data_IF_792146610917
#
_entry.id   IF_792146610917
#
_cell.length_a   1.000
_cell.length_b   1.000
_cell.length_c   1.000
_cell.angle_alpha   90.00
_cell.angle_beta   90.00
_cell.angle_gamma   90.00
#
_symmetry.space_group_name_H-M   'P 1'
#
loop_
_entity.id
_entity.type
_entity.pdbx_description
1 polymer ?
#
# COMPACT_ATOMS: atom_id res chain seq x y z
N UNK A 1 48.23 8.87 13.36
CA UNK A 1 47.22 7.90 12.59
C UNK A 1 45.66 8.14 12.59
N UNK A 2 45.20 8.01 11.76
CA UNK A 2 43.84 8.18 11.59
C UNK A 2 42.67 6.71 11.57
N UNK A 3 42.55 6.55 11.97
CA UNK A 3 41.41 5.19 11.91
C UNK A 3 40.53 5.80 13.68
N UNK A 4 39.12 6.27 12.54
CA UNK A 4 37.57 5.81 12.84
C UNK A 4 36.72 6.28 12.08
N UNK A 5 35.79 5.80 11.08
CA UNK A 5 34.91 6.81 10.52
C UNK A 5 34.37 5.17 9.63
N UNK A 6 33.87 4.35 10.59
CA UNK A 6 33.29 3.27 9.73
C UNK A 6 31.90 2.85 10.65
N UNK A 7 30.98 3.40 10.92
CA UNK A 7 29.82 2.86 12.39
C UNK A 7 28.65 3.66 12.59
N UNK A 8 27.93 3.71 10.99
CA UNK A 8 26.60 4.57 11.11
C UNK A 8 26.00 4.30 9.35
N UNK A 9 25.62 2.83 9.57
CA UNK A 9 24.85 2.46 7.77
C UNK A 9 23.84 0.80 8.25
N UNK A 10 24.23 0.16 9.37
CA UNK A 10 24.28 -1.11 9.88
C UNK A 10 22.60 -0.90 10.14
N UNK A 11 21.53 0.19 11.26
CA UNK A 11 20.23 -0.23 12.45
C UNK A 11 19.25 -0.32 11.35
N UNK A 12 19.11 0.29 10.00
CA UNK A 12 17.89 0.48 9.72
C UNK A 12 17.65 -0.46 8.65
N UNK A 13 18.28 -1.02 7.45
CA UNK A 13 17.87 -2.10 6.59
C UNK A 13 17.24 -3.24 7.30
N UNK A 14 17.37 -3.78 8.36
CA UNK A 14 16.34 -4.81 9.00
C UNK A 14 15.25 -4.62 9.44
N UNK A 15 14.45 -3.32 9.61
CA UNK A 15 13.52 -3.15 10.36
C UNK A 15 12.79 -2.68 8.78
N UNK A 16 13.40 -2.21 7.40
CA UNK A 16 13.19 -1.69 6.14
C UNK A 16 12.90 -3.46 5.59
N UNK A 17 13.71 -3.92 5.36
CA UNK A 17 13.22 -5.22 4.52
C UNK A 17 12.36 -6.16 5.32
N UNK A 18 12.14 -6.03 6.38
CA UNK A 18 10.95 -7.17 7.19
C UNK A 18 9.44 -6.62 6.70
N UNK A 19 9.36 -4.78 7.00
CA UNK A 19 8.22 -4.59 5.97
C UNK A 19 8.06 -4.53 5.14
N UNK A 20 8.92 -4.58 3.99
CA UNK A 20 8.54 -5.09 2.24
C UNK A 20 8.27 -6.73 2.37
N UNK A 21 8.67 -7.46 3.51
CA UNK A 21 8.56 -8.70 3.27
C UNK A 21 6.82 -8.75 3.79
N UNK A 22 6.49 -8.08 4.98
CA UNK A 22 4.93 -8.02 5.55
C UNK A 22 4.14 -7.41 4.48
N UNK A 23 4.37 -6.85 3.73
CA UNK A 23 3.80 -5.66 2.42
C UNK A 23 3.33 -6.82 1.59
N UNK A 24 4.49 -7.65 1.44
CA UNK A 24 4.23 -8.43 0.17
C UNK A 24 3.43 -9.81 0.45
N UNK A 25 3.71 -10.03 2.08
CA UNK A 25 2.86 -11.06 2.32
C UNK A 25 0.98 -10.67 2.68
N UNK A 26 1.19 -9.38 2.73
CA UNK A 26 -0.02 -9.11 3.24
C UNK A 26 -1.27 -8.76 1.62
N UNK A 27 -0.43 -8.52 0.68
CA UNK A 27 -0.56 -8.44 -0.84
C UNK A 27 -1.32 -9.75 -0.99
N UNK A 28 -0.51 -10.99 -0.69
CA UNK A 28 -0.83 -12.44 -1.68
C UNK A 28 -2.39 -12.34 -0.80
N UNK A 29 -2.02 -12.52 0.61
CA UNK A 29 -3.49 -12.80 1.51
C UNK A 29 -4.56 -12.26 0.96
N UNK A 30 -4.49 -10.79 0.52
CA UNK A 30 -5.34 -10.20 0.29
C UNK A 30 -6.14 -10.46 -1.52
N UNK A 31 -4.77 -10.66 -2.28
CA UNK A 31 -5.37 -11.36 -3.49
C UNK A 31 -5.83 -12.50 -3.63
N UNK A 32 -5.72 -13.42 -2.64
CA UNK A 32 -6.25 -14.41 -2.26
C UNK A 32 -8.12 -14.28 -1.94
N UNK A 33 -7.98 -14.20 -0.89
CA UNK A 33 -9.03 -13.47 -0.31
C UNK A 33 -10.23 -12.26 -1.68
N UNK A 34 -9.29 -11.66 -1.97
CA UNK A 34 -10.31 -11.08 -3.32
C UNK A 34 -10.83 -11.84 -4.49
N UNK A 35 -9.90 -12.39 -4.80
CA UNK A 35 -10.54 -13.88 -5.79
C UNK A 35 -11.48 -14.81 -5.15
N UNK A 36 -11.63 -15.33 -3.86
CA UNK A 36 -12.26 -16.04 -2.92
C UNK A 36 -13.73 -15.23 -3.28
N UNK A 37 -13.49 -14.05 -2.49
CA UNK A 37 -15.14 -12.97 -2.66
C UNK A 37 -15.46 -12.91 -4.20
N UNK A 38 -14.88 -12.42 -4.75
CA UNK A 38 -15.25 -12.48 -6.41
C UNK A 38 -15.89 -13.57 -6.77
N UNK A 39 -15.38 -15.04 -6.73
CA UNK A 39 -16.14 -16.36 -6.71
C UNK A 39 -17.43 -16.61 -6.32
N UNK A 40 -17.54 -16.09 -4.92
CA UNK A 40 -18.87 -15.84 -3.99
C UNK A 40 -19.76 -15.28 -4.40
N UNK A 41 -19.34 -14.01 -4.70
CA UNK A 41 -20.31 -12.88 -5.83
C UNK A 41 -20.76 -13.22 -6.70
N UNK A 42 -20.15 -13.84 -7.66
CA UNK A 42 -20.53 -14.24 -9.23
C UNK A 42 -21.71 -15.17 -8.60
N UNK A 43 -21.65 -16.52 -8.12
CA UNK A 43 -22.53 -17.90 -8.07
C UNK A 43 -23.80 -17.44 -7.48
N UNK A 44 -24.96 -18.24 -7.93
CA UNK A 44 -26.37 -17.70 -7.35
C UNK A 44 -26.15 -17.04 -6.20
N UNK A 45 -27.24 -16.51 -5.72
CA UNK A 45 -27.04 -16.10 -4.18
C UNK A 45 -28.34 -16.39 -3.33
N UNK A 46 -27.58 -17.23 -2.06
CA UNK A 46 -28.62 -18.22 -1.49
C UNK A 46 -28.55 -17.44 -0.34
N UNK A 47 -28.13 -15.94 -0.01
CA UNK A 47 -28.15 -15.02 1.43
C UNK A 47 -27.61 -13.43 0.72
N UNK A 48 -27.72 -12.58 1.49
CA UNK A 48 -27.37 -11.28 1.44
C UNK A 48 -25.94 -11.26 0.93
N UNK A 49 -25.55 -10.74 -0.07
CA UNK A 49 -24.26 -10.63 -0.40
C UNK A 49 -23.57 -9.12 -0.02
N UNK A 50 -24.22 -8.19 0.66
CA UNK A 50 -23.91 -6.55 0.82
C UNK A 50 -22.61 -7.01 1.96
N UNK A 51 -22.22 -7.59 2.79
CA UNK A 51 -21.34 -7.77 3.64
C UNK A 51 -20.21 -8.25 2.77
N UNK A 52 -20.01 -9.32 1.98
CA UNK A 52 -19.25 -9.62 0.99
C UNK A 52 -18.48 -8.83 0.13
N UNK A 53 -19.99 -7.81 -0.76
CA UNK A 53 -19.27 -6.80 -1.39
C UNK A 53 -18.73 -5.63 -0.79
N UNK A 54 -18.97 -5.34 0.49
CA UNK A 54 -18.13 -4.59 1.64
C UNK A 54 -16.80 -4.95 1.80
N UNK A 55 -16.75 -6.05 2.20
CA UNK A 55 -15.26 -6.85 2.25
C UNK A 55 -14.87 -6.96 1.01
N UNK A 56 -15.41 -6.92 -0.37
CA UNK A 56 -14.34 -7.22 -1.19
C UNK A 56 -13.89 -5.65 -1.79
N UNK A 57 -14.99 -4.74 -1.46
CA UNK A 57 -14.51 -3.10 -1.52
C UNK A 57 -13.15 -3.11 -0.86
N UNK A 58 -13.61 -2.81 0.52
CA UNK A 58 -12.07 -2.69 1.46
C UNK A 58 -10.98 -3.23 0.72
N UNK A 59 -11.12 -4.62 0.68
CA UNK A 59 -9.60 -5.38 0.74
C UNK A 59 -8.85 -4.73 -0.76
N UNK A 60 -10.03 -4.20 -2.20
CA UNK A 60 -9.37 -3.38 -3.19
C UNK A 60 -9.07 -2.28 -2.57
N UNK A 61 -9.29 -1.86 -1.88
CA UNK A 61 -8.64 0.18 -1.15
C UNK A 61 -7.27 -0.60 -0.38
N UNK A 62 -7.40 -1.69 0.42
CA UNK A 62 -6.28 -1.67 0.78
C UNK A 62 -4.81 -2.34 -0.07
N UNK A 63 -5.14 -3.29 -0.99
CA UNK A 63 -4.35 -3.62 -2.59
C UNK A 63 -3.92 -2.24 -2.70
N UNK A 64 -4.79 -1.50 -3.58
CA UNK A 64 -4.10 -0.22 -4.23
C UNK A 64 -3.38 0.76 -3.56
N UNK A 65 -3.52 0.91 -1.76
CA UNK A 65 -2.04 1.61 -0.91
C UNK A 65 -1.26 0.29 -0.74
N UNK A 66 -1.40 -0.87 -1.03
CA UNK A 66 0.00 -1.89 -1.12
C UNK A 66 0.46 -1.50 -1.83
N UNK A 67 -0.09 -1.59 -3.40
CA UNK A 67 0.78 -1.16 -4.74
C UNK A 67 1.39 0.46 -4.65
N UNK A 68 0.75 1.34 -3.81
CA UNK A 68 1.01 2.52 -3.77
C UNK A 68 2.51 2.86 -3.21
N UNK A 69 3.01 2.00 -1.98
CA UNK A 69 3.72 1.92 -1.20
C UNK A 69 4.70 1.14 -2.13
N UNK A 70 4.82 -0.09 -2.42
CA UNK A 70 5.42 -0.74 -3.47
C UNK A 70 5.97 -0.34 -4.57
N UNK A 71 5.15 0.31 -5.10
CA UNK A 71 5.80 1.27 -6.66
C UNK A 71 6.46 2.12 -6.19
N UNK A 72 6.06 3.31 -4.82
CA UNK A 72 6.45 4.41 -4.50
C UNK A 72 8.01 4.08 -3.97
N UNK A 73 8.25 2.92 -3.33
CA UNK A 73 9.44 2.24 -2.73
C UNK A 73 10.51 2.10 -3.94
N UNK A 74 10.25 2.25 -5.72
CA UNK A 74 10.75 1.50 -6.55
C UNK A 74 10.67 3.23 -7.61
N UNK A 75 10.88 4.13 -6.58
CA UNK A 75 10.83 5.61 -7.31
C UNK A 75 9.46 5.77 -8.52
N UNK A 76 8.38 4.92 -8.70
CA UNK A 76 7.51 5.47 -9.19
C UNK A 76 6.04 5.49 -8.67
N UNK A 77 4.62 5.68 -9.51
CA UNK A 77 3.78 6.29 -9.03
C UNK A 77 2.80 5.13 -9.34
N UNK A 78 2.15 4.21 -8.87
CA UNK A 78 0.86 3.24 -9.02
C UNK A 78 0.00 4.04 -9.24
N UNK A 79 -0.89 5.12 -8.92
CA UNK A 79 -2.09 5.67 -9.34
C UNK A 79 -1.87 7.08 -9.89
N UNK A 80 -1.98 7.51 -11.01
CA UNK A 80 -1.48 8.84 -11.84
C UNK A 80 -3.17 9.19 -11.92
N UNK A 81 -4.00 9.17 -11.92
CA UNK A 81 -5.45 9.69 -12.14
C UNK A 81 -5.73 9.65 -10.18
N UNK A 82 -6.71 10.78 -10.20
CA UNK A 82 -7.43 11.56 -9.01
C UNK A 82 -8.50 9.84 -8.36
N UNK A 83 -8.07 9.54 -7.07
CA UNK A 83 -9.64 8.56 -6.84
C UNK A 83 -10.99 8.95 -6.91
N UNK A 84 -11.81 8.75 -7.56
CA UNK A 84 -13.06 9.08 -7.49
C UNK A 84 -13.68 9.18 -6.32
N UNK A 85 -13.82 9.93 -5.63
CA UNK A 85 -14.34 9.81 -4.16
C UNK A 85 -14.35 8.73 -3.09
N UNK A 86 -13.42 8.03 -3.32
CA UNK A 86 -13.57 6.40 -2.42
C UNK A 86 -12.50 6.25 -1.36
N UNK A 87 -11.87 7.24 -1.03
CA UNK A 87 -11.00 7.14 -0.13
C UNK A 87 -11.37 7.49 1.43
N UNK A 88 -12.63 7.99 1.64
CA UNK A 88 -13.44 8.70 2.93
C UNK A 88 -12.96 10.01 2.88
N UNK A 89 -11.54 10.43 2.24
CA UNK A 89 -11.46 12.24 2.24
C UNK A 89 -11.11 12.33 1.11
N UNK A 90 -12.34 13.57 0.10
CA UNK A 90 -12.07 14.22 -0.86
C UNK A 90 -10.36 14.81 -0.67
N UNK A 91 -9.86 14.66 -1.67
CA UNK A 91 -8.64 15.51 -2.30
C UNK A 91 -8.86 16.79 -2.39
N UNK A 92 -8.33 17.45 -0.70
CA UNK A 92 -7.84 18.44 -1.10
C UNK A 92 -7.33 19.21 -1.75
N UNK A 93 -7.67 19.92 -2.80
CA UNK A 93 -6.88 21.20 -3.57
C UNK A 93 -6.73 20.24 -5.12
N UNK A 94 -5.58 20.71 -5.78
CA UNK A 94 -5.05 19.88 -6.89
C UNK A 94 -4.50 18.73 -6.59
N UNK A 95 -4.62 17.55 -7.92
CA UNK A 95 -4.72 16.44 -7.28
C UNK A 95 -2.88 16.21 -8.02
N UNK A 96 -2.25 15.35 -6.80
CA UNK A 96 -0.89 15.33 -7.05
C UNK A 96 -0.64 13.62 -6.56
N UNK A 97 -0.56 13.02 -7.55
CA UNK A 97 0.30 11.59 -7.40
C UNK A 97 1.19 11.43 -6.97
N UNK A 98 2.44 12.04 -6.46
CA UNK A 98 3.48 12.27 -6.23
C UNK A 98 3.28 11.93 -4.16
N UNK A 99 2.25 13.30 -3.96
CA UNK A 99 1.90 13.84 -2.51
C UNK A 99 1.14 12.82 -2.13
N UNK A 100 -0.03 12.06 -3.25
CA UNK A 100 -0.36 10.90 -2.37
C UNK A 100 0.04 9.58 -2.20
N UNK A 101 0.97 9.47 -3.23
CA UNK A 101 2.08 8.01 -2.80
C UNK A 101 2.84 8.41 -1.82
N UNK A 102 3.27 9.53 -1.32
CA UNK A 102 4.02 9.46 0.14
C UNK A 102 2.71 9.85 1.57
N UNK A 103 1.69 10.08 1.38
CA UNK A 103 0.48 10.16 2.29
C UNK A 103 0.19 8.49 2.33
N UNK A 104 -0.02 8.00 1.61
CA UNK A 104 -0.35 6.66 1.60
C UNK A 104 0.84 5.84 2.55
N UNK A 105 1.58 5.82 2.11
CA UNK A 105 3.47 5.25 2.44
C UNK A 105 3.47 5.92 3.97
N UNK A 106 3.50 7.23 4.63
CA UNK A 106 3.33 7.72 5.60
C UNK A 106 2.56 6.97 6.46
N UNK A 107 1.59 6.90 6.32
CA UNK A 107 0.54 6.30 6.87
C UNK A 107 0.48 4.89 6.95
N UNK A 108 0.87 3.76 6.22
CA UNK A 108 0.83 2.52 5.81
C UNK A 108 2.87 1.90 6.02
N UNK A 109 3.68 2.80 6.17
CA UNK A 109 4.82 1.71 6.29
C UNK A 109 5.68 3.59 6.39
N UNK A 110 5.80 3.90 7.28
CA UNK A 110 6.43 5.26 7.28
C UNK A 110 7.98 5.88 7.35
N UNK A 111 8.42 4.21 7.76
CA UNK A 111 9.70 3.48 7.45
C UNK A 111 10.32 3.71 6.23
N UNK A 112 9.43 3.92 5.35
CA UNK A 112 9.73 3.32 3.80
C UNK A 112 10.22 4.72 3.12
N UNK A 113 9.25 6.01 3.56
CA UNK A 113 9.49 7.44 3.68
C UNK A 113 11.11 7.90 2.95
N UNK A 114 12.21 7.47 3.68
CA UNK A 114 12.96 8.12 4.13
C UNK A 114 13.82 8.04 2.39
N UNK A 115 13.83 7.36 1.44
CA UNK A 115 14.75 6.74 0.18
C UNK A 115 14.12 7.58 -0.95
N UNK A 116 13.31 8.35 -0.91
CA UNK A 116 12.59 8.90 -2.31
C UNK A 116 12.86 10.11 -2.57
N UNK A 117 13.69 10.58 -2.08
CA UNK A 117 14.31 11.93 -1.46
C UNK A 117 16.16 11.90 -2.30
N UNK A 118 16.48 10.87 -2.66
CA UNK A 118 17.83 10.67 -2.98
C UNK A 118 18.19 10.93 -4.71
#
# INVERSE_FOLDING_TARGET
>A
MQQQAIETTQTTEAPRLARLRALHASRLAFEAESRSLKRRLRAPWQEPMADAQRRLHQLRQSLTEIYCVLAFTRGRVHRRTEPTCWLGVPWEGKWDALDYAKRVTARFAPELLSEVQS
#
